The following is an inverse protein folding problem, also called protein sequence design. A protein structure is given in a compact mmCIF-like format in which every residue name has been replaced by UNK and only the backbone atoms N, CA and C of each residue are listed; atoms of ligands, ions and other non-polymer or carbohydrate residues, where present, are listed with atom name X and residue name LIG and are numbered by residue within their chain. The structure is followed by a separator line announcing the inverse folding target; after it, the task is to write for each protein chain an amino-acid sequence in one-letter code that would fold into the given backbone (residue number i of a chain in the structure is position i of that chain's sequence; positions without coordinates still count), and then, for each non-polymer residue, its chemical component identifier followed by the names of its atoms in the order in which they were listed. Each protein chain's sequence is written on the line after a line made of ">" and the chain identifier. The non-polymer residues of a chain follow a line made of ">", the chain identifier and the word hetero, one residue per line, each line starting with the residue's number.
data_IF_757997678726
#
_entry.id   IF_757997678726
#
_cell.length_a   1.000
_cell.length_b   1.000
_cell.length_c   1.000
_cell.angle_alpha   90.00
_cell.angle_beta   90.00
_cell.angle_gamma   90.00
#
_symmetry.space_group_name_H-M   'P 1'
#
loop_
_entity.id
_entity.type
_entity.pdbx_description
1 polymer ?
#
# COMPACT_ATOMS: atom_id res chain seq x y z
N UNK A 1 -18.36 10.52 4.37
CA UNK A 1 -17.82 11.42 3.91
C UNK A 1 -16.89 12.45 4.37
N UNK A 2 -15.97 12.11 5.08
CA UNK A 2 -14.94 13.53 4.52
C UNK A 2 -14.35 14.15 4.14
N UNK A 3 -14.80 15.08 3.41
CA UNK A 3 -14.30 15.53 2.39
C UNK A 3 -13.07 16.55 2.68
N UNK A 4 -11.43 16.44 2.58
CA UNK A 4 -10.51 17.38 2.97
C UNK A 4 -9.61 17.40 1.64
N UNK A 5 -9.45 18.63 0.95
CA UNK A 5 -8.66 19.35 0.10
C UNK A 5 -7.43 19.39 0.52
N UNK A 6 -6.69 18.83 0.97
CA UNK A 6 -5.25 18.39 1.50
C UNK A 6 -3.96 18.51 0.42
N UNK A 7 -4.33 17.91 -0.91
CA UNK A 7 -3.10 17.30 -1.50
C UNK A 7 -2.93 18.40 -3.46
N UNK A 8 -3.02 19.45 -3.13
CA UNK A 8 -2.45 20.13 -3.93
C UNK A 8 -0.92 20.56 -3.80
N UNK A 9 -0.20 19.85 -4.63
CA UNK A 9 1.28 19.99 -5.04
C UNK A 9 2.11 19.15 -4.04
N UNK A 10 2.84 18.43 -5.14
CA UNK A 10 3.46 17.56 -5.08
C UNK A 10 3.96 16.21 -5.70
N UNK A 11 4.35 16.32 -7.52
CA UNK A 11 4.99 15.50 -8.30
C UNK A 11 4.39 13.83 -7.61
N UNK A 12 3.48 13.34 -7.40
CA UNK A 12 3.13 12.23 -7.35
C UNK A 12 2.29 11.91 -8.46
N UNK A 13 1.95 10.93 -8.92
CA UNK A 13 1.12 11.02 -10.21
C UNK A 13 -0.35 10.89 -9.93
N UNK A 14 -0.85 11.56 -10.27
CA UNK A 14 -2.41 11.69 -9.58
C UNK A 14 -3.40 10.35 -10.19
N UNK A 15 -3.53 9.78 -9.14
CA UNK A 15 -4.42 8.09 -9.56
C UNK A 15 -5.70 7.75 -8.85
N UNK A 16 -6.36 7.57 -10.19
CA UNK A 16 -7.76 7.36 -9.68
C UNK A 16 -8.03 5.42 -9.55
N UNK A 17 -8.77 5.33 -8.20
CA UNK A 17 -8.66 4.03 -8.14
C UNK A 17 -10.11 3.93 -7.63
N UNK A 18 -10.70 2.81 -8.34
CA UNK A 18 -12.04 2.32 -8.50
C UNK A 18 -12.72 0.91 -8.12
N UNK A 19 -13.61 0.97 -7.59
CA UNK A 19 -14.21 -0.27 -7.26
C UNK A 19 -15.60 -0.57 -7.91
N UNK A 20 -16.03 -1.81 -8.41
CA UNK A 20 -16.86 -1.81 -9.45
C UNK A 20 -17.84 -2.94 -8.69
N UNK A 21 -19.27 -3.08 -7.74
CA UNK A 21 -19.36 -4.48 -7.59
C UNK A 21 -18.44 -5.39 -7.11
N UNK A 22 -17.93 -5.31 -6.15
CA UNK A 22 -17.12 -5.64 -5.64
C UNK A 22 -17.49 -7.00 -4.68
N UNK A 23 -17.48 -8.12 -4.90
CA UNK A 23 -18.03 -9.01 -4.06
C UNK A 23 -16.53 -9.91 -3.50
N UNK A 24 -16.87 -10.86 -2.51
CA UNK A 24 -15.78 -11.80 -1.77
C UNK A 24 -16.02 -12.61 -1.16
N UNK A 25 -15.52 -13.49 -0.78
CA UNK A 25 -15.79 -14.96 -0.44
C UNK A 25 -14.16 -15.58 -0.31
N UNK A 26 -14.13 -15.97 1.03
CA UNK A 26 -12.64 -16.49 1.03
C UNK A 26 -12.98 -18.25 0.98
N UNK A 27 -13.85 -18.93 1.13
CA UNK A 27 -14.39 -20.51 1.12
C UNK A 27 -15.59 -20.91 -0.06
N UNK A 28 -16.18 -19.41 -0.65
CA UNK A 28 -17.26 -19.55 -1.87
C UNK A 28 -18.80 -19.78 -1.07
N UNK A 29 -18.59 -19.81 0.35
CA UNK A 29 -20.08 -19.98 0.75
C UNK A 29 -20.39 -18.76 1.45
N UNK A 30 -19.44 -18.11 2.61
CA UNK A 30 -19.64 -17.52 3.04
C UNK A 30 -18.96 -15.88 2.56
N UNK A 31 -19.82 -14.85 2.49
CA UNK A 31 -19.71 -13.33 1.61
C UNK A 31 -19.45 -12.51 2.97
N UNK A 32 -18.19 -12.19 2.10
CA UNK A 32 -17.70 -11.31 3.50
C UNK A 32 -17.53 -10.05 2.89
N UNK A 33 -17.66 -9.52 1.74
CA UNK A 33 -18.05 -8.22 1.08
C UNK A 33 -18.97 -8.42 -0.33
N UNK A 34 -20.16 -7.77 -0.30
CA UNK A 34 -21.02 -7.72 -0.86
C UNK A 34 -21.28 -6.39 -1.56
N UNK A 35 -21.43 -6.38 -3.17
CA UNK A 35 -21.79 -4.88 -3.79
C UNK A 35 -21.10 -3.56 -3.30
N UNK A 36 -20.09 -3.97 -3.07
CA UNK A 36 -18.86 -2.74 -2.65
C UNK A 36 -18.69 -1.95 -3.93
N UNK A 37 -19.40 -0.90 -3.99
CA UNK A 37 -18.83 -0.18 -5.54
C UNK A 37 -18.14 1.60 -4.48
N UNK A 38 -17.14 2.29 -4.82
CA UNK A 38 -16.45 2.96 -4.72
C UNK A 38 -15.10 3.81 -5.34
N UNK A 39 -15.48 5.28 -5.52
CA UNK A 39 -14.13 5.78 -6.48
C UNK A 39 -13.46 6.59 -5.11
N UNK A 40 -11.96 6.50 -5.25
CA UNK A 40 -11.04 6.99 -4.63
C UNK A 40 -10.30 8.21 -5.68
N UNK A 41 -10.67 9.63 -5.42
CA UNK A 41 -9.92 10.59 -6.74
C UNK A 41 -8.42 10.79 -6.52
N UNK A 42 -8.07 11.54 -6.86
CA UNK A 42 -6.31 12.33 -6.59
C UNK A 42 -6.80 13.01 -5.47
N UNK A 43 -6.01 13.27 -4.80
CA UNK A 43 -6.43 13.94 -3.28
C UNK A 43 -7.22 14.10 -2.69
N UNK A 44 -8.29 12.76 -2.63
CA UNK A 44 -9.49 12.27 -1.96
C UNK A 44 -8.62 11.62 -0.62
N UNK A 45 -9.07 11.52 0.20
CA UNK A 45 -8.95 10.58 1.77
C UNK A 45 -10.38 10.24 1.73
N UNK A 46 -10.24 8.59 1.60
CA UNK A 46 -11.62 7.53 1.55
C UNK A 46 -11.03 6.94 3.10
N UNK A 47 -12.13 7.08 3.80
CA UNK A 47 -12.53 6.01 5.09
C UNK A 47 -13.13 4.96 5.28
N UNK A 48 -12.75 4.13 5.18
CA UNK A 48 -13.20 2.72 5.70
C UNK A 48 -13.32 2.41 7.13
N UNK A 49 -14.90 2.62 7.88
CA UNK A 49 -15.09 2.01 8.92
C UNK A 49 -15.80 1.46 9.03
N UNK A 50 -15.56 0.69 10.15
CA UNK A 50 -16.89 -0.12 10.13
C UNK A 50 -15.95 -1.50 12.04
N UNK A 51 -16.71 -2.28 12.48
CA UNK A 51 -16.79 -3.05 13.35
C UNK A 51 -15.52 -3.86 13.19
N UNK A 52 -14.90 -4.31 14.60
CA UNK A 52 -13.57 -5.44 13.81
C UNK A 52 -14.63 -6.86 13.02
N UNK A 53 -13.74 -7.46 11.98
CA UNK A 53 -13.77 -8.41 11.76
C UNK A 53 -15.09 -8.23 10.58
N UNK A 54 -15.45 -7.02 10.07
CA UNK A 54 -16.23 -6.21 9.11
C UNK A 54 -15.62 -6.25 7.15
N UNK A 55 -14.38 -7.36 7.43
CA UNK A 55 -13.87 -7.06 5.83
C UNK A 55 -13.15 -6.09 5.67
N UNK A 56 -12.94 -4.64 6.77
CA UNK A 56 -12.17 -3.96 5.98
C UNK A 56 -10.67 -3.89 5.21
N UNK A 57 -10.21 -4.81 6.28
CA UNK A 57 -8.96 -5.47 5.65
C UNK A 57 -9.10 -6.26 3.81
N UNK A 58 -10.28 -7.01 4.23
CA UNK A 58 -9.93 -7.70 2.91
C UNK A 58 -10.56 -6.37 2.11
N UNK A 59 -11.30 -6.26 2.07
CA UNK A 59 -11.81 -4.98 1.08
C UNK A 59 -10.30 -4.26 0.18
N UNK A 60 -9.36 -3.66 1.56
CA UNK A 60 -8.50 -2.72 1.44
C UNK A 60 -7.29 -3.92 0.35
N UNK A 61 -7.40 -5.14 0.52
CA UNK A 61 -6.26 -5.96 0.16
C UNK A 61 -6.81 -6.46 -1.56
N UNK A 62 -8.07 -6.25 -1.62
CA UNK A 62 -9.13 -6.85 -2.90
C UNK A 62 -8.85 -5.74 -3.74
N UNK A 63 -9.43 -4.00 -3.32
CA UNK A 63 -8.92 -3.17 -3.88
C UNK A 63 -7.84 -3.28 -4.79
N UNK A 64 -6.27 -3.47 -4.25
CA UNK A 64 -5.28 -2.99 -4.71
C UNK A 64 -4.97 -4.67 -5.37
N UNK A 65 -5.33 -5.63 -5.85
CA UNK A 65 -5.31 -6.55 -6.01
C UNK A 65 -4.44 -7.82 -5.35
N UNK A 66 -4.57 -7.80 -4.02
CA UNK A 66 -3.49 -8.94 -3.31
C UNK A 66 -4.44 -10.18 -3.06
N UNK A 67 -5.81 -9.74 -3.08
CA UNK A 67 -7.09 -10.91 -3.33
C UNK A 67 -7.77 -10.59 -4.60
N UNK A 68 -8.03 -11.50 -5.28
CA UNK A 68 -9.06 -11.58 -5.97
C UNK A 68 -10.12 -11.64 -6.00
N UNK A 69 -11.54 -10.78 -6.34
CA UNK A 69 -12.72 -10.54 -6.35
C UNK A 69 -13.37 -11.84 -6.68
N UNK A 70 -14.18 -12.01 -5.83
CA UNK A 70 -15.09 -13.13 -6.55
C UNK A 70 -16.36 -13.00 -7.49
N UNK A 71 -16.73 -11.52 -7.49
CA UNK A 71 -17.62 -10.81 -8.27
C UNK A 71 -16.98 -8.98 -8.42
N UNK A 72 -17.47 -8.56 -9.52
CA UNK A 72 -16.94 -7.46 -10.15
C UNK A 72 -15.14 -6.81 -9.99
N UNK A 73 -14.96 -5.71 -10.31
CA UNK A 73 -13.66 -5.25 -10.27
C UNK A 73 -13.04 -4.22 -9.41
N UNK A 74 -11.59 -4.10 -9.62
CA UNK A 74 -10.65 -3.01 -9.17
C UNK A 74 -10.21 -2.38 -10.04
N UNK A 75 -10.04 -1.12 -10.65
CA UNK A 75 -9.61 -0.52 -11.71
C UNK A 75 -8.51 0.74 -11.13
N UNK A 76 -7.49 0.70 -11.72
CA UNK A 76 -6.27 1.87 -11.56
C UNK A 76 -6.20 2.70 -12.80
N UNK A 77 -6.53 4.03 -12.48
CA UNK A 77 -6.49 4.97 -14.07
C UNK A 77 -7.59 4.23 -15.14
N UNK A 78 -8.61 3.74 -14.30
CA UNK A 78 -9.40 2.97 -15.56
C UNK A 78 -8.92 1.73 -16.01
N UNK A 79 -7.97 1.16 -15.88
CA UNK A 79 -7.41 -0.59 -15.92
C UNK A 79 -7.55 -1.38 -15.23
N UNK A 80 -8.21 -2.79 -15.53
CA UNK A 80 -8.20 -3.32 -13.92
C UNK A 80 -6.90 -3.45 -13.67
N UNK A 81 -6.70 -3.67 -12.24
CA UNK A 81 -5.99 -4.08 -10.97
C UNK A 81 -5.20 -5.59 -11.43
N UNK A 82 -5.97 -6.59 -11.83
CA UNK A 82 -5.14 -7.98 -12.25
C UNK A 82 -4.93 -8.17 -13.88
N UNK A 83 -4.78 -6.73 -14.26
CA UNK A 83 -4.27 -6.85 -16.29
C UNK A 83 -2.60 -5.66 -16.02
N UNK A 84 -2.54 -5.23 -15.00
CA UNK A 84 -1.89 -4.55 -14.60
C UNK A 84 -0.43 -5.11 -14.10
N UNK A 85 0.47 -4.92 -14.42
CA UNK A 85 1.62 -5.90 -14.59
C UNK A 85 2.25 -5.13 -13.13
N UNK A 86 2.73 -6.22 -12.17
CA UNK A 86 3.23 -5.92 -10.45
C UNK A 86 3.63 -4.81 -10.56
N UNK A 87 5.35 -4.90 -11.04
CA UNK A 87 5.95 -3.92 -11.49
C UNK A 87 5.27 -2.54 -11.67
N UNK A 88 4.47 -2.00 -12.40
CA UNK A 88 3.93 -0.87 -12.52
C UNK A 88 3.16 -0.37 -12.00
N UNK A 89 2.02 -1.70 -11.08
CA UNK A 89 1.11 -1.60 -10.40
C UNK A 89 1.54 -0.59 -8.85
N UNK A 90 2.85 -1.64 -8.19
CA UNK A 90 3.55 -1.07 -7.12
C UNK A 90 4.46 0.04 -7.29
N UNK A 91 4.40 0.68 -8.41
CA UNK A 91 5.29 2.04 -8.66
C UNK A 91 4.21 3.25 -8.53
N UNK A 92 2.99 2.84 -8.62
CA UNK A 92 1.54 4.19 -8.53
C UNK A 92 0.72 3.63 -6.85
N UNK A 93 1.01 2.60 -6.87
CA UNK A 93 -0.08 2.39 -5.40
C UNK A 93 1.49 1.86 -4.36
N UNK A 94 0.69 1.47 -2.60
CA UNK A 94 1.70 1.24 -2.08
C UNK A 94 0.15 1.02 -1.09
N UNK A 95 0.90 -0.32 -0.18
CA UNK A 95 0.18 -0.94 0.08
C UNK A 95 0.76 -1.06 2.37
N UNK A 96 -0.13 -0.24 3.20
CA UNK A 96 0.53 -0.51 4.69
C UNK A 96 -0.18 -1.49 5.35
N UNK A 97 0.62 -2.73 5.54
CA UNK A 97 -0.30 -3.46 6.33
C UNK A 97 -0.72 -3.61 7.94
N UNK A 98 -1.35 -3.44 8.63
CA UNK A 98 -1.59 -4.00 10.09
C UNK A 98 -0.26 -4.26 10.72
N UNK A 99 0.99 -3.87 10.97
CA UNK A 99 1.89 -4.35 11.60
C UNK A 99 1.98 -5.56 12.54
N UNK A 100 2.17 -7.32 11.82
CA UNK A 100 2.34 -8.02 13.00
C UNK A 100 3.81 -8.57 12.81
N UNK A 101 4.24 -8.22 12.26
CA UNK A 101 5.35 -9.02 11.94
C UNK A 101 6.27 -8.10 11.64
N UNK A 102 7.41 -8.05 13.11
CA UNK A 102 9.04 -7.68 12.24
C UNK A 102 9.81 -7.63 11.91
N UNK A 103 10.21 -7.18 10.10
CA UNK A 103 11.34 -7.36 9.68
C UNK A 103 12.60 -8.51 10.72
N UNK A 104 12.44 -9.26 11.10
CA UNK A 104 13.10 -9.53 12.06
C UNK A 104 14.56 -9.49 11.97
N UNK A 105 16.03 -8.88 12.76
CA UNK A 105 17.20 -8.43 12.25
C UNK A 105 17.80 -7.62 11.48
N UNK A 106 16.76 -7.18 10.45
CA UNK A 106 17.54 -5.66 9.66
C UNK A 106 16.45 -4.53 10.69
N UNK A 107 17.51 -3.78 9.95
CA UNK A 107 17.72 -1.82 10.41
C UNK A 107 16.04 -1.37 9.25
N UNK A 108 15.80 -0.35 10.78
CA UNK A 108 15.14 0.20 9.79
C UNK A 108 15.48 1.03 8.24
N UNK A 109 16.70 1.22 8.43
CA UNK A 109 17.67 1.73 6.83
C UNK A 109 17.66 0.67 5.78
N UNK A 110 17.94 -0.64 6.77
CA UNK A 110 17.52 -1.89 5.49
C UNK A 110 16.41 -2.07 5.07
N UNK A 111 15.22 -1.96 5.67
CA UNK A 111 13.77 -2.28 5.08
C UNK A 111 13.38 -1.13 4.10
N UNK A 112 13.71 0.12 4.89
CA UNK A 112 13.49 1.18 3.61
C UNK A 112 14.73 0.41 2.07
N UNK A 113 15.78 0.53 2.40
CA UNK A 113 16.45 -0.14 0.96
C UNK A 113 16.01 -1.03 0.56
N UNK A 114 15.33 -1.58 0.99
CA UNK A 114 14.44 -3.83 0.58
C UNK A 114 13.26 -2.63 -0.25
N UNK A 115 12.74 -2.12 0.05
CA UNK A 115 12.00 -0.77 -0.50
C UNK A 115 11.72 -1.07 -1.90
N UNK A 116 13.48 -0.05 -1.84
CA UNK A 116 14.22 -0.04 -3.41
C UNK A 116 14.36 -0.68 -4.40
N UNK A 117 14.27 -2.07 -4.46
CA UNK A 117 15.13 -3.63 -4.43
C UNK A 117 14.39 -3.62 -6.31
N UNK A 118 13.13 -3.35 -6.36
CA UNK A 118 13.16 -3.26 -7.69
C UNK A 118 13.07 -2.07 -8.54
N UNK A 119 13.78 -1.00 -8.39
CA UNK A 119 15.10 -0.23 -8.91
C UNK A 119 16.71 -0.53 -8.68
N UNK A 120 17.05 -1.23 -7.61
CA UNK A 120 17.91 -1.69 -8.00
C UNK A 120 18.80 -3.14 -8.24
N UNK A 121 17.83 -3.22 -9.24
CA UNK A 121 17.82 -4.87 -9.64
C UNK A 121 18.19 -6.45 -8.84
N UNK A 122 18.07 -7.56 -8.94
CA UNK A 122 18.06 -8.16 -8.18
C UNK A 122 20.07 -9.13 -8.27
N UNK A 123 20.50 -8.10 -8.54
CA UNK A 123 21.93 -8.32 -8.41
C UNK A 123 22.58 -7.24 -8.47
N UNK A 124 21.99 -5.89 -7.92
CA UNK A 124 22.27 -4.61 -8.26
C UNK A 124 23.14 -4.16 -6.69
N UNK A 125 24.38 -3.69 -6.23
CA UNK A 125 24.83 -3.50 -5.06
C UNK A 125 24.59 -1.99 -4.49
N UNK A 126 23.70 -2.02 -3.61
CA UNK A 126 23.40 -0.91 -2.74
C UNK A 126 25.20 0.39 -2.91
N UNK A 127 24.02 1.45 -3.40
CA UNK A 127 25.02 2.72 -4.07
C UNK A 127 24.86 3.69 -2.67
N UNK A 128 26.19 4.06 -2.48
CA UNK A 128 25.71 5.55 -1.83
C UNK A 128 24.51 6.40 -1.85
N UNK A 129 24.11 6.48 -3.23
CA UNK A 129 23.11 7.40 -3.74
C UNK A 129 21.70 6.50 -2.94
N UNK A 130 21.65 5.59 -2.67
CA UNK A 130 20.62 4.63 -2.57
C UNK A 130 20.24 4.79 -0.87
N UNK A 131 20.85 4.80 -0.44
CA UNK A 131 21.64 5.09 1.04
C UNK A 131 20.90 6.23 1.68
N UNK A 132 21.67 7.69 0.97
CA UNK A 132 20.72 9.11 0.82
C UNK A 132 19.60 9.42 0.58
N UNK A 133 18.91 8.34 -0.36
CA UNK A 133 17.39 8.36 -0.81
C UNK A 133 17.17 7.94 0.63
N UNK A 134 17.35 7.05 0.96
CA UNK A 134 16.61 6.02 1.67
C UNK A 134 16.58 7.10 3.60
N UNK A 135 17.53 7.55 3.65
CA UNK A 135 17.85 8.25 4.74
C UNK A 135 16.95 9.60 4.63
N UNK A 136 16.67 10.14 3.43
CA UNK A 136 15.70 11.20 3.12
C UNK A 136 14.36 11.04 3.31
N UNK A 137 14.25 9.94 2.99
CA UNK A 137 12.60 9.47 3.41
C UNK A 137 12.73 9.23 4.96
N UNK A 138 13.62 8.71 5.76
CA UNK A 138 13.45 8.68 6.97
C UNK A 138 12.97 10.05 8.14
N UNK A 139 14.50 11.13 7.17
CA UNK A 139 13.90 12.58 7.48
C UNK A 139 12.52 12.74 7.31
N UNK A 140 11.93 12.59 6.34
CA UNK A 140 10.36 13.23 6.03
C UNK A 140 9.70 12.65 7.11
N UNK A 141 9.90 11.46 7.41
CA UNK A 141 8.69 10.57 8.88
C UNK A 141 9.54 11.22 10.28
N UNK A 142 10.27 12.06 9.81
CA UNK A 142 11.27 12.49 11.73
C UNK A 142 11.26 10.94 12.66
N UNK A 143 11.93 9.67 11.24
CA UNK A 143 12.40 9.01 12.38
C UNK A 143 14.11 8.56 11.73
N UNK A 144 14.87 9.53 11.28
CA UNK A 144 16.15 8.82 10.73
C UNK A 144 16.69 8.50 11.89
N UNK A 145 16.76 9.71 13.36
CA UNK A 145 17.58 8.76 14.55
C UNK A 145 17.33 7.43 14.99
N UNK A 146 16.63 6.70 14.19
CA UNK A 146 15.97 4.97 14.25
C UNK A 146 16.31 4.61 12.92
N UNK A 147 17.43 5.06 12.36
CA UNK A 147 17.79 4.36 11.41
C UNK A 147 18.42 2.94 11.31
N UNK A 148 19.38 3.16 12.86
CA UNK A 148 20.41 1.38 12.95
C UNK A 148 19.30 1.14 13.75
N UNK A 149 18.23 1.36 14.25
CA UNK A 149 17.50 0.34 15.24
C UNK A 149 17.08 -0.70 14.30
N UNK A 150 17.00 -1.88 15.10
CA UNK A 150 15.96 -3.13 13.98
C UNK A 150 14.87 -2.72 14.54
N UNK A 151 13.89 -3.04 13.54
CA UNK A 151 12.58 -3.17 13.50
C UNK A 151 11.96 -4.13 14.24
N UNK A 152 12.52 -5.12 14.87
CA UNK A 152 12.05 -5.49 16.28
C UNK A 152 11.80 -4.78 17.25
N UNK A 153 12.93 -3.80 17.95
CA UNK A 153 13.08 -3.01 18.71
C UNK A 153 11.91 -2.32 19.18
N UNK A 154 10.95 -1.68 17.54
CA UNK A 154 10.36 -0.68 17.53
C UNK A 154 8.55 -1.00 17.88
N UNK A 155 7.75 -0.17 18.64
CA UNK A 155 6.75 -0.43 18.83
C UNK A 155 6.11 -0.22 17.75
N UNK A 156 4.80 -1.28 17.51
CA UNK A 156 3.61 -1.42 15.85
C UNK A 156 2.65 -0.35 15.61
N UNK A 157 3.41 1.31 16.02
CA UNK A 157 2.75 2.50 15.79
C UNK A 157 4.02 3.54 15.30
#
# INVERSE_FOLDING_TARGET
>A
VLYNSYAKNRGVAAVTLTVENGCFSYDGRHTVLSDISFCASPGEIVAILGKNGSGKTTLLKCSVGLLKWSGGHSFLDGRDVLHIKSRELWSKISYVPQAKSSFGGYTVLDSVLLGFGSSIGIFGKTQKSDVEKALSVLRRLNIENLSYKKCSDLSGG
#
